data_IF_439326382244
#
_entry.id   IF_439326382244
#
_cell.length_a   1.000
_cell.length_b   1.000
_cell.length_c   1.000
_cell.angle_alpha   90.00
_cell.angle_beta   90.00
_cell.angle_gamma   90.00
#
_symmetry.space_group_name_H-M   'P 1'
#
loop_
_entity.id
_entity.type
_entity.pdbx_description
1 polymer ?
#
# COMPACT_ATOMS: atom_id res chain seq x y z
N UNK A 1 -22.43 -13.71 -0.30
CA UNK A 1 -21.76 -12.59 -1.49
C UNK A 1 -21.00 -12.98 -2.35
N UNK A 2 -21.44 -12.87 -3.54
CA UNK A 2 -20.94 -13.31 -5.30
C UNK A 2 -20.24 -12.74 -5.20
N UNK A 3 -19.42 -12.86 -6.50
CA UNK A 3 -18.61 -12.34 -6.69
C UNK A 3 -18.80 -11.13 -7.79
N UNK A 4 -20.06 -10.98 -8.22
CA UNK A 4 -20.73 -10.30 -9.54
C UNK A 4 -21.59 -9.04 -8.10
N UNK A 5 -21.96 -9.82 -7.30
CA UNK A 5 -22.31 -9.06 -6.10
C UNK A 5 -21.17 -7.90 -5.95
N UNK A 6 -20.27 -8.12 -5.61
CA UNK A 6 -19.13 -7.43 -5.08
C UNK A 6 -18.56 -6.24 -6.55
N UNK A 7 -18.46 -6.60 -7.37
CA UNK A 7 -17.79 -6.14 -9.13
C UNK A 7 -19.23 -5.25 -9.35
N UNK A 8 -20.73 -5.55 -8.89
CA UNK A 8 -21.83 -4.28 -9.65
C UNK A 8 -21.40 -3.74 -8.11
N UNK A 9 -21.54 -3.85 -7.37
CA UNK A 9 -21.33 -2.80 -6.04
C UNK A 9 -20.48 -1.48 -6.44
N UNK A 10 -18.96 -1.71 -6.87
CA UNK A 10 -17.65 -1.62 -6.73
C UNK A 10 -18.14 -0.28 -7.96
N UNK A 11 -18.95 -1.17 -9.30
CA UNK A 11 -19.09 -0.24 -10.34
C UNK A 11 -20.23 0.76 -10.37
N UNK A 12 -21.76 0.11 -9.38
CA UNK A 12 -22.37 1.46 -9.48
C UNK A 12 -22.17 2.81 -9.02
N UNK A 13 -20.79 2.63 -7.93
CA UNK A 13 -20.31 3.63 -7.19
C UNK A 13 -19.25 4.77 -8.03
N UNK A 14 -18.75 4.11 -8.71
CA UNK A 14 -17.62 4.43 -9.73
C UNK A 14 -16.49 4.62 -9.10
N UNK A 15 -16.02 2.93 -8.34
CA UNK A 15 -14.96 2.98 -7.32
C UNK A 15 -14.19 2.51 -8.10
N UNK A 16 -12.57 3.12 -8.48
CA UNK A 16 -11.77 2.19 -9.35
C UNK A 16 -11.23 1.08 -8.14
N UNK A 17 -10.77 -0.37 -8.67
CA UNK A 17 -10.72 -0.97 -7.68
C UNK A 17 -9.36 -1.72 -8.44
N UNK A 18 -8.07 -1.67 -8.13
CA UNK A 18 -6.84 -2.85 -8.61
C UNK A 18 -6.10 -3.16 -7.90
N UNK A 19 -5.89 -4.82 -7.63
CA UNK A 19 -4.93 -5.24 -7.56
C UNK A 19 -3.74 -4.75 -7.81
N UNK A 20 -3.00 -4.52 -6.81
CA UNK A 20 -1.19 -4.14 -7.12
C UNK A 20 0.05 -4.62 -5.95
N UNK A 21 -0.39 -6.62 -6.04
CA UNK A 21 0.36 -6.90 -5.17
C UNK A 21 0.42 -6.85 -3.57
N UNK A 22 1.00 -5.49 -3.25
CA UNK A 22 0.63 -5.05 -2.06
C UNK A 22 -0.27 -4.82 -1.37
N UNK A 23 -1.43 -4.40 -2.18
CA UNK A 23 -2.68 -4.64 -1.90
C UNK A 23 -3.54 -4.63 -2.98
N UNK A 24 -4.96 -3.58 -2.65
CA UNK A 24 -6.12 -2.89 -3.39
C UNK A 24 -5.75 -1.57 -3.32
N UNK A 25 -5.84 -1.06 -4.68
CA UNK A 25 -5.78 0.40 -4.74
C UNK A 25 -7.51 1.10 -4.89
N UNK A 26 -7.77 1.74 -4.12
CA UNK A 26 -9.34 2.11 -4.55
C UNK A 26 -8.99 3.37 -5.20
N UNK A 27 -8.33 4.01 -5.71
CA UNK A 27 -8.46 5.01 -6.74
C UNK A 27 -9.16 6.35 -6.37
N UNK A 28 -8.55 7.30 -5.66
CA UNK A 28 -9.68 8.42 -5.49
C UNK A 28 -9.49 9.14 -6.76
N UNK A 29 -10.60 10.39 -7.43
CA UNK A 29 -10.54 11.32 -8.24
C UNK A 29 -9.51 12.56 -7.11
N UNK A 30 -9.22 13.23 -8.05
CA UNK A 30 -8.38 14.55 -7.77
C UNK A 30 -9.39 15.07 -6.06
N UNK A 31 -9.16 15.39 -5.55
CA UNK A 31 -10.38 16.44 -4.17
C UNK A 31 -10.42 17.25 -4.39
N UNK A 32 -11.13 18.07 -4.88
CA UNK A 32 -11.17 19.52 -5.08
C UNK A 32 -11.68 19.92 -3.94
N UNK A 33 -10.70 20.81 -3.14
CA UNK A 33 -11.21 21.43 -1.33
C UNK A 33 -12.00 22.55 -1.85
N UNK A 34 -12.67 23.42 -0.82
CA UNK A 34 -13.01 23.90 -0.81
C UNK A 34 -12.79 25.36 -1.03
N UNK A 35 -11.82 25.54 -1.57
CA UNK A 35 -10.81 26.80 -1.66
C UNK A 35 -10.25 27.10 -3.22
N UNK A 36 -10.76 25.87 -3.78
CA UNK A 36 -10.53 25.63 -5.04
C UNK A 36 -9.46 25.00 -5.58
N UNK A 37 -8.23 24.32 -3.76
CA UNK A 37 -6.92 23.95 -4.21
C UNK A 37 -7.42 22.23 -5.02
N UNK A 38 -6.37 21.43 -5.67
CA UNK A 38 -6.87 20.15 -5.92
C UNK A 38 -5.53 19.24 -5.07
N UNK A 39 -6.10 18.46 -4.53
CA UNK A 39 -5.73 17.32 -3.58
C UNK A 39 -5.49 16.40 -4.45
N UNK A 40 -4.28 16.32 -5.48
CA UNK A 40 -3.64 14.51 -5.75
C UNK A 40 -3.73 14.05 -4.90
N UNK A 41 -4.04 12.26 -5.04
CA UNK A 41 -4.05 11.57 -4.50
C UNK A 41 -2.35 11.10 -4.58
N UNK A 42 -1.62 10.93 -3.78
CA UNK A 42 -0.14 10.66 -2.68
C UNK A 42 0.49 9.35 -3.43
N UNK A 43 -0.48 8.73 -4.67
CA UNK A 43 -0.21 7.43 -5.41
C UNK A 43 -0.97 7.65 -7.15
N UNK A 44 -0.13 8.40 -7.89
CA UNK A 44 -0.29 7.94 -9.30
C UNK A 44 1.22 7.37 -9.44
N UNK A 45 0.76 5.80 -9.67
CA UNK A 45 1.85 5.19 -10.34
C UNK A 45 3.16 4.49 -9.82
N UNK A 46 3.80 4.45 -8.64
CA UNK A 46 4.54 4.59 -7.71
C UNK A 46 4.42 3.19 -6.99
N UNK A 47 3.07 2.48 -6.64
CA UNK A 47 2.95 1.53 -5.80
C UNK A 47 3.06 1.51 -4.17
N UNK A 48 3.16 2.71 -4.11
CA UNK A 48 3.34 3.07 -2.56
C UNK A 48 1.92 2.72 -1.44
N UNK A 49 1.35 1.67 -1.89
CA UNK A 49 0.66 1.24 -1.36
C UNK A 49 0.35 0.89 0.44
N UNK A 50 0.85 2.04 1.25
CA UNK A 50 0.65 1.65 3.16
C UNK A 50 -0.13 2.65 3.15
N UNK A 51 -1.19 1.97 4.14
CA UNK A 51 -1.96 2.61 4.73
C UNK A 51 -1.82 3.86 5.36
N UNK A 52 -0.46 4.21 5.62
CA UNK A 52 -0.22 5.46 6.60
C UNK A 52 -0.19 6.81 5.80
N UNK A 53 0.58 6.27 3.95
CA UNK A 53 0.83 7.13 3.12
C UNK A 53 -0.48 6.65 2.16
N UNK A 54 -1.05 6.34 2.17
CA UNK A 54 -2.25 6.34 0.85
C UNK A 54 -3.45 5.86 1.71
N UNK A 55 -3.80 6.58 1.65
CA UNK A 55 -5.42 6.19 2.28
C UNK A 55 -6.57 5.55 1.23
N UNK A 56 -5.87 5.19 0.32
CA UNK A 56 -6.60 4.51 -0.79
C UNK A 56 -6.06 3.00 -0.57
N UNK A 57 -5.28 2.84 -0.12
CA UNK A 57 -4.85 1.25 0.08
C UNK A 57 -5.47 0.61 1.10
N UNK A 58 -6.23 -0.45 0.52
CA UNK A 58 -6.88 -1.42 1.22
C UNK A 58 -5.72 -2.85 1.58
N UNK A 59 -5.37 -2.83 2.83
CA UNK A 59 -4.41 -3.84 2.93
C UNK A 59 -5.08 -5.25 3.43
N UNK A 60 -5.50 -6.45 3.17
CA UNK A 60 -6.01 -7.80 3.71
C UNK A 60 -4.90 -8.75 3.88
N UNK A 61 -5.05 -9.42 4.89
CA UNK A 61 -4.56 -10.68 5.03
C UNK A 61 -4.01 -11.33 4.22
N UNK A 62 -4.46 -11.42 3.06
CA UNK A 62 -4.17 -12.08 1.53
C UNK A 62 -2.60 -11.30 1.14
N UNK A 63 -2.39 -10.69 1.61
CA UNK A 63 -1.12 -9.76 0.83
C UNK A 63 0.43 -10.16 1.73
N UNK A 64 -0.58 -10.45 3.09
CA UNK A 64 0.48 -11.00 4.21
C UNK A 64 1.88 -11.50 4.18
N UNK A 65 1.46 -12.74 3.07
CA UNK A 65 2.86 -12.89 2.45
C UNK A 65 4.00 -11.93 1.59
N UNK A 66 3.43 -11.08 0.59
CA UNK A 66 4.38 -10.01 -0.10
C UNK A 66 4.90 -9.34 1.32
N UNK A 67 3.94 -8.58 2.05
CA UNK A 67 4.26 -7.91 3.44
C UNK A 67 5.98 -8.49 4.22
N UNK A 68 5.71 -10.03 4.03
CA UNK A 68 7.20 -10.99 4.92
C UNK A 68 8.41 -10.77 3.88
N UNK A 69 7.43 -11.03 2.46
CA UNK A 69 9.09 -10.57 1.58
C UNK A 69 9.90 -9.35 1.76
N UNK A 70 8.75 -8.49 1.62
CA UNK A 70 9.28 -6.72 1.96
C UNK A 70 9.90 -6.46 3.05
N UNK A 71 9.72 -6.97 4.40
CA UNK A 71 10.64 -7.03 5.41
C UNK A 71 11.67 -7.02 5.79
N UNK A 72 11.74 -9.09 4.96
CA UNK A 72 12.76 -9.73 5.33
C UNK A 72 13.97 -9.06 3.75
N UNK A 73 13.65 -8.76 2.69
CA UNK A 73 14.31 -8.50 1.85
C UNK A 73 14.91 -6.80 2.14
N UNK A 74 14.45 -6.24 2.82
CA UNK A 74 14.70 -5.06 3.08
C UNK A 74 15.83 -4.83 4.34
N UNK A 75 15.22 -5.82 5.40
CA UNK A 75 16.20 -6.56 6.26
C UNK A 75 17.25 -6.90 5.92
N UNK A 76 17.65 -7.96 4.81
CA UNK A 76 18.77 -8.66 4.23
C UNK A 76 19.58 -7.45 3.47
N UNK A 77 19.09 -6.32 3.05
CA UNK A 77 19.85 -5.60 2.44
C UNK A 77 20.47 -4.53 3.34
N UNK A 78 19.91 -3.79 3.94
CA UNK A 78 20.39 -3.04 4.96
C UNK A 78 21.68 -3.13 5.29
N UNK A 79 21.80 -4.80 5.79
CA UNK A 79 23.26 -5.34 6.15
C UNK A 79 23.81 -5.21 5.36
N UNK A 80 23.76 -5.79 4.04
CA UNK A 80 24.96 -5.05 2.96
C UNK A 80 25.94 -4.13 2.97
N UNK A 81 27.24 -4.37 3.04
CA UNK A 81 28.40 -3.37 2.66
C UNK A 81 28.11 -2.72 1.72
N UNK A 82 27.52 -2.74 0.57
CA UNK A 82 27.47 -2.11 -1.12
C UNK A 82 25.82 -1.21 -0.48
N UNK A 83 25.51 -1.14 0.24
CA UNK A 83 24.25 -1.06 0.54
C UNK A 83 23.89 0.37 1.75
N UNK A 84 25.26 0.26 2.15
CA UNK A 84 25.62 1.64 3.83
C UNK A 84 24.83 2.67 3.20
N UNK A 85 25.01 3.20 2.22
CA UNK A 85 24.48 4.43 1.79
C UNK A 85 23.29 4.48 1.96
N UNK A 86 22.20 3.36 1.58
CA UNK A 86 20.65 3.62 1.66
C UNK A 86 19.83 2.55 3.02
N UNK A 87 21.30 2.31 3.97
CA UNK A 87 20.93 1.40 5.13
C UNK A 87 19.31 1.76 5.90
N UNK A 88 19.65 3.39 6.30
CA UNK A 88 18.46 4.08 6.66
C UNK A 88 16.84 3.78 6.31
N UNK A 89 17.34 4.45 4.84
CA UNK A 89 16.12 4.21 4.13
C UNK A 89 15.21 2.51 4.08
N UNK A 90 16.62 1.73 3.94
CA UNK A 90 15.50 -0.04 3.89
C UNK A 90 15.19 -0.15 5.05
N UNK A 91 15.88 0.11 6.20
CA UNK A 91 14.76 -0.51 7.58
C UNK A 91 14.06 0.33 7.96
N UNK A 92 13.81 1.63 7.58
CA UNK A 92 12.29 1.80 7.62
C UNK A 92 11.81 1.64 6.88
N UNK A 93 11.81 0.97 5.45
CA UNK A 93 10.86 0.26 4.74
C UNK A 93 10.58 -1.25 5.57
N UNK A 94 11.20 -1.65 5.96
CA UNK A 94 11.33 -2.99 6.88
C UNK A 94 10.46 -2.94 7.95
N UNK A 95 10.45 -1.78 8.60
CA UNK A 95 10.07 -1.52 9.92
C UNK A 95 8.50 -1.30 9.48
N UNK A 96 8.61 -0.58 8.20
CA UNK A 96 6.88 -0.44 8.41
C UNK A 96 6.22 -1.70 7.52
N UNK A 97 6.64 -2.35 6.57
CA UNK A 97 6.38 -3.55 6.35
C UNK A 97 6.01 -4.43 8.00
N UNK A 98 6.75 -4.49 8.86
CA UNK A 98 6.40 -4.75 10.20
C UNK A 98 5.53 -4.34 10.74
N UNK A 99 5.07 -3.64 10.36
CA UNK A 99 4.01 -2.16 11.43
C UNK A 99 3.06 -2.64 10.76
N UNK A 100 2.92 -3.11 9.22
CA UNK A 100 1.41 -3.60 8.30
C UNK A 100 1.31 -5.47 8.66
N UNK A 101 2.53 -6.09 9.25
CA UNK A 101 2.25 -6.99 9.80
C UNK A 101 1.68 -7.45 10.76
N UNK A 102 2.04 -6.64 11.80
CA UNK A 102 1.40 -6.57 13.43
C UNK A 102 -0.13 -5.99 13.05
N UNK A 103 -0.63 -5.26 11.98
CA UNK A 103 -2.10 -4.32 12.02
C UNK A 103 -2.43 -6.17 11.40
N UNK A 104 -1.91 -6.43 10.42
CA UNK A 104 -2.98 -8.01 9.96
C UNK A 104 -2.98 -9.19 11.02
N UNK A 105 -2.22 -8.80 12.22
CA UNK A 105 -2.19 -10.17 12.54
C UNK A 105 -1.62 -11.08 12.73
N UNK A 106 -0.70 -10.70 11.62
CA UNK A 106 0.51 -12.29 11.03
C UNK A 106 1.96 -11.65 11.15
N UNK A 107 2.62 -10.59 12.01
CA UNK A 107 3.44 -10.63 12.90
C UNK A 107 4.25 -11.54 13.91
#
# INVERSE_FOLDING_TARGET
>A
MTKDEIIRGLATKAIPFSSVGMGYCLGRREIKNKDGSTQKPACTGSLQCSPESCPNALITRQHAHLWKKVEKQNAELAERPEMQHAKVELLEKSNRAKAILKQLGSG
#
